data_IF_685908333656
#
_entry.id   IF_685908333656
#
_cell.length_a   1.000
_cell.length_b   1.000
_cell.length_c   1.000
_cell.angle_alpha   90.00
_cell.angle_beta   90.00
_cell.angle_gamma   90.00
#
_symmetry.space_group_name_H-M   'P 1'
#
loop_
_entity.id
_entity.type
_entity.pdbx_description
1 polymer ?
#
# COMPACT_ATOMS: atom_id res chain seq x y z
N UNK A 1 -10.31 22.08 15.42
CA UNK A 1 -9.36 21.69 16.58
C UNK A 1 -8.80 19.77 16.25
N UNK A 2 -9.20 19.73 15.81
CA UNK A 2 -8.35 18.19 14.69
C UNK A 2 -9.01 18.54 13.58
N UNK A 3 -7.97 19.64 12.82
CA UNK A 3 -8.65 20.14 11.47
C UNK A 3 -7.73 19.82 10.20
N UNK A 4 -7.17 18.58 10.62
CA UNK A 4 -6.29 17.78 9.18
C UNK A 4 -6.32 16.29 9.68
N UNK A 5 -6.80 15.62 9.40
CA UNK A 5 -6.99 13.69 9.54
C UNK A 5 -5.24 13.18 9.29
N UNK A 6 -4.64 14.10 8.91
CA UNK A 6 -2.90 13.87 9.16
C UNK A 6 -2.77 13.76 10.55
N UNK A 7 -2.80 14.83 11.24
CA UNK A 7 -2.23 15.21 12.89
C UNK A 7 -2.73 13.62 13.33
N UNK A 8 -3.84 13.18 13.18
CA UNK A 8 -4.19 12.05 14.13
C UNK A 8 -3.14 10.90 13.42
N UNK A 9 -2.81 10.36 12.49
CA UNK A 9 -1.80 9.75 12.03
C UNK A 9 -0.62 9.91 12.49
N UNK A 10 -0.13 11.67 12.08
CA UNK A 10 1.27 11.69 12.67
C UNK A 10 1.68 11.47 14.44
N UNK A 11 0.24 11.78 15.17
CA UNK A 11 1.01 11.69 16.45
C UNK A 11 0.86 9.60 16.72
N UNK A 12 0.02 8.98 16.29
CA UNK A 12 0.70 7.38 16.31
C UNK A 12 1.78 7.28 15.83
N UNK A 13 2.53 7.71 15.06
CA UNK A 13 3.70 7.40 14.31
C UNK A 13 4.91 7.96 15.81
N UNK A 14 3.92 9.70 15.82
CA UNK A 14 5.15 9.86 17.03
C UNK A 14 4.95 9.30 18.93
N UNK A 15 3.90 8.83 19.14
CA UNK A 15 3.78 7.94 20.39
C UNK A 15 4.90 6.82 20.10
N UNK A 16 4.35 6.36 19.08
CA UNK A 16 5.43 5.20 18.59
C UNK A 16 7.08 5.09 18.60
N UNK A 17 7.84 6.71 18.32
CA UNK A 17 9.00 6.62 18.32
C UNK A 17 9.67 7.01 20.12
N UNK A 18 8.96 7.33 20.80
CA UNK A 18 8.78 7.14 22.23
C UNK A 18 8.60 6.16 22.81
N UNK A 19 8.22 4.73 22.30
CA UNK A 19 8.49 3.48 23.03
C UNK A 19 9.56 3.00 22.87
N UNK A 20 10.32 2.60 24.32
CA UNK A 20 11.65 2.53 24.78
C UNK A 20 11.65 1.31 24.08
N UNK A 21 12.38 1.17 22.66
CA UNK A 21 13.51 -0.56 22.84
C UNK A 21 14.14 -0.76 23.58
N UNK A 22 14.50 -1.70 23.93
CA UNK A 22 15.66 -2.27 24.75
C UNK A 22 16.23 -3.33 23.84
N UNK A 23 17.51 -2.94 23.44
CA UNK A 23 18.62 -3.57 22.27
C UNK A 23 19.09 -4.55 22.59
N UNK A 24 19.61 -5.01 23.54
CA UNK A 24 20.13 -5.99 24.90
C UNK A 24 19.23 -7.27 24.77
N UNK A 25 19.46 -7.69 23.10
CA UNK A 25 19.38 -9.46 23.30
C UNK A 25 18.57 -9.93 23.83
N UNK A 26 17.53 -9.54 24.46
CA UNK A 26 16.05 -10.65 25.02
C UNK A 26 15.60 -9.73 24.22
N UNK A 27 14.73 -11.17 23.99
CA UNK A 27 13.39 -11.37 22.86
C UNK A 27 12.55 -10.68 23.59
N UNK A 28 12.44 -10.41 25.09
CA UNK A 28 11.26 -9.49 25.33
C UNK A 28 11.57 -8.04 25.93
N UNK A 29 11.84 -7.29 24.77
CA UNK A 29 11.37 -5.94 24.61
C UNK A 29 10.07 -5.52 24.58
N UNK A 30 9.58 -4.58 25.67
CA UNK A 30 8.49 -4.25 25.96
C UNK A 30 7.70 -3.61 24.53
N UNK A 31 8.18 -2.77 23.37
CA UNK A 31 8.07 -2.78 22.19
C UNK A 31 7.51 -4.10 21.47
N UNK A 32 8.00 -5.45 21.72
CA UNK A 32 7.44 -6.75 20.56
C UNK A 32 6.68 -7.50 21.28
N UNK A 33 6.17 -6.71 22.71
CA UNK A 33 4.97 -7.36 23.01
C UNK A 33 4.07 -6.79 22.72
N UNK A 34 4.36 -5.21 23.05
CA UNK A 34 3.08 -3.89 22.06
C UNK A 34 2.73 -4.60 21.23
N UNK A 35 3.77 -4.66 20.29
CA UNK A 35 3.68 -4.92 18.70
C UNK A 35 2.67 -5.92 19.03
N UNK A 36 2.93 -7.17 19.19
CA UNK A 36 2.19 -8.19 19.26
C UNK A 36 0.87 -8.63 20.09
N UNK A 37 0.74 -7.60 20.74
CA UNK A 37 -0.60 -7.17 21.09
C UNK A 37 -1.64 -5.89 20.29
N UNK A 38 -0.72 -5.13 19.86
CA UNK A 38 -2.25 -4.09 18.67
C UNK A 38 -2.05 -5.03 17.60
N UNK A 39 -0.94 -5.88 17.13
CA UNK A 39 -1.01 -6.22 15.37
C UNK A 39 -2.42 -7.04 15.31
N UNK A 40 -2.97 -8.12 15.93
CA UNK A 40 -4.26 -8.64 15.68
C UNK A 40 -5.64 -7.94 15.79
N UNK A 41 -5.66 -7.23 17.31
CA UNK A 41 -6.54 -5.73 16.37
C UNK A 41 -6.44 -4.99 15.40
N UNK A 42 -5.20 -4.54 15.23
CA UNK A 42 -5.06 -3.66 13.71
C UNK A 42 -5.67 -4.25 12.70
N UNK A 43 -4.99 -5.73 12.43
CA UNK A 43 -5.44 -6.38 11.21
C UNK A 43 -6.69 -6.80 11.17
N UNK A 44 -7.47 -7.30 12.50
CA UNK A 44 -8.60 -7.74 12.38
C UNK A 44 -9.82 -7.00 12.58
N UNK A 45 -9.56 -5.98 13.38
CA UNK A 45 -10.77 -4.64 13.53
C UNK A 45 -10.32 -3.52 13.35
N UNK A 46 -9.10 -3.00 13.22
CA UNK A 46 -9.01 -1.54 12.42
C UNK A 46 -9.19 -1.53 11.33
N UNK A 47 -8.10 -2.26 10.64
CA UNK A 47 -8.11 -2.66 9.10
C UNK A 47 -9.19 -2.74 8.47
N UNK A 48 -10.16 -3.83 9.16
CA UNK A 48 -11.83 -4.31 7.89
C UNK A 48 -12.67 -3.29 8.05
N UNK A 49 -12.60 -2.73 9.45
CA UNK A 49 -13.48 -1.21 9.77
C UNK A 49 -13.08 0.02 9.03
N UNK A 50 -11.64 0.20 8.81
CA UNK A 50 -11.51 1.31 8.03
C UNK A 50 -11.42 1.13 6.37
N UNK A 51 -11.31 -0.05 5.89
CA UNK A 51 -11.70 -0.76 4.98
C UNK A 51 -13.56 -0.62 4.74
N UNK A 52 -14.09 -1.01 5.41
CA UNK A 52 -15.91 -1.00 5.13
C UNK A 52 -16.38 0.80 5.59
N UNK A 53 -15.42 1.52 6.35
CA UNK A 53 -15.75 3.07 6.27
C UNK A 53 -15.55 3.55 4.84
N UNK A 54 -14.10 3.40 4.52
CA UNK A 54 -13.73 4.58 2.88
C UNK A 54 -13.93 3.82 2.06
N UNK A 55 -14.08 2.05 1.41
CA UNK A 55 -14.32 2.06 0.24
C UNK A 55 -15.78 1.79 0.09
N UNK A 56 -16.76 1.88 0.75
CA UNK A 56 -18.13 2.57 0.11
C UNK A 56 -17.95 3.33 -0.86
N UNK A 57 -18.77 2.44 -2.11
CA UNK A 57 -18.76 2.95 -3.54
C UNK A 57 -20.10 3.09 -3.91
N UNK A 58 -20.64 4.36 -4.12
CA UNK A 58 -21.55 4.60 -4.86
C UNK A 58 -21.92 4.17 -6.46
N UNK A 59 -22.56 2.81 -6.77
CA UNK A 59 -22.40 1.98 -8.44
C UNK A 59 -23.22 2.41 -8.72
N UNK A 60 -24.17 3.34 -8.20
CA UNK A 60 -25.19 4.22 -9.06
C UNK A 60 -24.79 5.16 -10.48
N UNK A 61 -23.59 5.76 -9.39
CA UNK A 61 -22.89 6.64 -10.54
C UNK A 61 -21.74 5.70 -11.30
N UNK A 62 -21.22 4.84 -11.69
CA UNK A 62 -20.56 3.51 -12.31
C UNK A 62 -20.80 3.70 -13.74
N UNK A 63 -20.98 5.08 -14.60
CA UNK A 63 -20.67 4.89 -15.86
C UNK A 63 -19.82 4.29 -16.71
N UNK A 64 -19.08 3.64 -16.88
CA UNK A 64 -17.89 3.68 -17.87
C UNK A 64 -17.11 4.99 -18.20
N UNK A 65 -17.61 6.11 -18.46
CA UNK A 65 -16.92 7.13 -18.23
C UNK A 65 -16.49 7.86 -17.53
N UNK A 66 -17.18 7.64 -16.39
CA UNK A 66 -16.12 7.84 -14.86
C UNK A 66 -15.20 7.39 -14.92
N UNK A 67 -14.98 5.99 -15.03
CA UNK A 67 -13.94 5.21 -15.11
C UNK A 67 -12.48 5.20 -16.13
N UNK A 68 -13.16 6.19 -17.48
CA UNK A 68 -12.54 6.75 -18.24
C UNK A 68 -12.32 8.41 -18.10
N UNK A 69 -12.34 8.73 -17.06
CA UNK A 69 -11.88 10.15 -16.72
C UNK A 69 -10.54 10.28 -16.59
N UNK A 70 -9.81 11.33 -16.93
CA UNK A 70 -8.26 11.35 -16.62
C UNK A 70 -7.71 11.03 -15.13
N UNK A 71 -8.49 11.27 -14.00
CA UNK A 71 -8.10 11.39 -12.64
C UNK A 71 -8.23 9.94 -12.35
N UNK A 72 -9.28 9.11 -12.73
CA UNK A 72 -9.10 7.81 -12.69
C UNK A 72 -8.28 7.27 -13.13
N UNK A 73 -7.99 6.95 -14.34
CA UNK A 73 -6.63 6.74 -15.16
C UNK A 73 -5.80 7.51 -14.37
N UNK A 74 -5.22 8.12 -14.53
CA UNK A 74 -3.94 8.68 -13.90
C UNK A 74 -3.85 7.56 -12.42
N UNK A 75 -5.10 7.59 -11.49
CA UNK A 75 -4.64 6.93 -10.18
C UNK A 75 -4.28 5.25 -10.77
N UNK A 76 -4.93 4.61 -11.87
CA UNK A 76 -4.65 3.42 -11.79
C UNK A 76 -3.32 3.40 -12.47
N UNK A 77 -3.18 3.91 -13.11
CA UNK A 77 -1.49 3.52 -14.05
C UNK A 77 -0.61 4.22 -12.98
N UNK A 78 -1.17 5.34 -12.21
CA UNK A 78 -0.14 5.71 -10.71
C UNK A 78 0.51 4.96 -10.28
N UNK A 79 -0.56 3.97 -9.59
CA UNK A 79 -0.71 2.56 -8.59
C UNK A 79 0.25 1.75 -9.39
N UNK A 80 -0.43 1.10 -10.47
CA UNK A 80 -0.14 -0.46 -10.99
C UNK A 80 1.59 0.11 -12.09
N UNK A 81 1.46 1.24 -13.13
CA UNK A 81 3.03 1.58 -13.50
C UNK A 81 3.74 2.07 -12.75
N UNK A 82 3.11 3.20 -12.21
CA UNK A 82 3.81 3.91 -11.23
C UNK A 82 4.80 3.19 -9.88
N UNK A 83 4.32 2.43 -9.40
CA UNK A 83 4.71 1.73 -8.48
C UNK A 83 6.24 0.76 -9.16
N UNK A 84 5.38 -0.28 -10.66
CA UNK A 84 6.47 -1.08 -10.71
C UNK A 84 7.74 -0.04 -11.24
N UNK A 85 7.29 0.60 -12.02
CA UNK A 85 8.73 1.85 -12.36
C UNK A 85 9.56 2.15 -11.45
N UNK A 86 9.24 2.89 -10.32
CA UNK A 86 9.74 3.67 -9.04
C UNK A 86 10.85 2.57 -8.63
N UNK A 87 9.85 1.67 -8.30
CA UNK A 87 10.77 0.52 -7.58
C UNK A 87 11.65 -0.25 -8.40
N UNK A 88 11.59 -0.73 -9.68
CA UNK A 88 12.70 -1.17 -10.66
C UNK A 88 14.13 -0.07 -10.55
N UNK A 89 13.35 1.35 -11.00
CA UNK A 89 14.36 2.39 -11.19
C UNK A 89 15.45 2.49 -10.63
N UNK A 90 15.00 2.37 -9.07
CA UNK A 90 15.70 2.70 -8.32
C UNK A 90 16.25 1.66 -7.60
N UNK A 91 16.10 0.36 -7.62
CA UNK A 91 16.40 -1.02 -7.41
C UNK A 91 17.68 -1.67 -8.08
N UNK A 92 17.39 -1.50 -9.47
CA UNK A 92 18.31 -1.81 -10.32
C UNK A 92 19.31 -1.19 -10.51
N UNK A 93 19.87 0.44 -10.72
CA UNK A 93 20.97 0.72 -10.23
C UNK A 93 21.81 0.15 -9.47
N UNK A 94 20.84 0.34 -7.94
CA UNK A 94 21.88 0.18 -6.88
C UNK A 94 22.55 -1.06 -6.46
N UNK A 95 21.80 -1.93 -7.68
CA UNK A 95 22.23 -3.56 -7.62
C UNK A 95 23.28 -3.30 -8.52
N UNK A 96 23.34 -2.79 -9.82
CA UNK A 96 24.39 -2.53 -10.72
C UNK A 96 25.33 -1.56 -9.84
N UNK A 97 25.54 -1.10 -9.03
CA UNK A 97 26.36 -0.68 -8.59
C UNK A 97 27.14 -0.96 -7.03
N UNK A 98 26.26 -1.84 -7.01
CA UNK A 98 26.55 -2.85 -5.82
C UNK A 98 26.72 -2.21 -4.41
N UNK A 99 26.03 -0.95 -4.66
CA UNK A 99 25.43 -0.62 -3.06
C UNK A 99 24.43 -0.91 -2.26
N UNK A 100 23.72 -2.12 -3.21
CA UNK A 100 22.93 -3.34 -2.24
C UNK A 100 22.95 -4.79 -3.27
N UNK A 101 22.56 -5.98 -2.56
CA UNK A 101 22.70 -7.23 -3.02
C UNK A 101 20.94 -7.53 -3.16
N UNK A 102 20.86 -8.46 -4.02
CA UNK A 102 19.46 -9.24 -4.12
C UNK A 102 19.46 -9.84 -2.91
N UNK A 103 18.81 -10.52 -2.26
CA UNK A 103 18.66 -11.70 -1.10
C UNK A 103 18.84 -12.89 -2.22
N UNK A 104 19.57 -14.01 -1.05
CA UNK A 104 19.68 -15.61 -1.63
C UNK A 104 18.49 -16.00 -2.59
N UNK A 105 18.73 -16.86 -3.26
CA UNK A 105 17.61 -17.39 -4.21
C UNK A 105 16.33 -16.17 -4.67
N UNK A 106 17.00 -15.05 -4.71
CA UNK A 106 16.29 -14.46 -5.64
C UNK A 106 16.47 -14.14 -6.82
N UNK A 107 16.15 -14.49 -7.98
CA UNK A 107 15.60 -13.58 -9.64
C UNK A 107 15.15 -12.30 -9.62
N UNK A 108 15.38 -11.85 -10.72
CA UNK A 108 14.74 -10.45 -11.18
C UNK A 108 13.48 -10.51 -11.25
N UNK A 109 12.81 -11.32 -12.00
CA UNK A 109 11.78 -12.20 -12.13
C UNK A 109 10.91 -12.04 -10.65
N UNK A 110 11.14 -12.70 -10.00
CA UNK A 110 10.80 -13.02 -8.56
C UNK A 110 10.72 -11.61 -7.56
N UNK A 111 11.92 -10.64 -7.76
CA UNK A 111 11.95 -9.27 -7.10
C UNK A 111 10.55 -8.37 -7.84
N UNK A 112 10.47 -8.25 -9.44
CA UNK A 112 9.56 -7.65 -10.19
C UNK A 112 8.70 -8.24 -9.93
N UNK A 113 8.17 -9.48 -9.25
CA UNK A 113 6.38 -9.56 -8.73
C UNK A 113 6.35 -8.81 -7.43
N UNK A 114 7.42 -8.99 -6.51
CA UNK A 114 7.45 -7.90 -5.17
C UNK A 114 7.32 -6.37 -5.94
N UNK A 115 7.61 -6.39 -6.23
CA UNK A 115 7.09 -4.48 -6.93
C UNK A 115 6.00 -4.62 -7.90
N UNK A 116 5.03 -5.33 -8.49
CA UNK A 116 3.84 -5.10 -8.94
C UNK A 116 2.96 -5.26 -8.06
N UNK A 117 3.13 -6.29 -6.91
CA UNK A 117 2.67 -6.44 -5.32
C UNK A 117 2.71 -5.01 -4.85
N UNK A 118 3.80 -4.42 -4.79
CA UNK A 118 3.97 -3.03 -3.94
C UNK A 118 2.78 -1.78 -4.76
N UNK A 119 2.34 -2.16 -5.51
CA UNK A 119 1.21 -1.56 -6.71
C UNK A 119 0.36 -1.39 -5.65
N UNK A 120 -0.13 -2.14 -4.66
CA UNK A 120 -1.19 -2.56 -4.03
C UNK A 120 -1.46 -1.23 -2.85
N UNK A 121 -2.12 -0.45 -3.32
CA UNK A 121 -2.35 0.68 -2.12
C UNK A 121 -3.59 1.06 -1.60
N UNK A 122 -4.52 0.17 -1.59
CA UNK A 122 -5.74 -0.09 -1.24
C UNK A 122 -5.72 0.78 -0.15
N UNK A 123 -5.30 0.81 0.99
CA UNK A 123 -5.99 1.43 2.27
C UNK A 123 -5.09 2.34 1.86
N UNK A 124 -3.41 2.71 2.08
CA UNK A 124 -3.14 3.59 2.34
C UNK A 124 -3.72 4.59 1.02
N UNK A 125 -3.61 4.28 0.25
CA UNK A 125 -4.65 4.92 -1.08
C UNK A 125 -5.99 5.48 -1.09
N UNK A 126 -6.66 5.00 -0.33
CA UNK A 126 -7.88 5.42 0.23
C UNK A 126 -8.25 6.46 1.16
N UNK A 127 -7.29 6.10 1.97
CA UNK A 127 -6.84 6.89 3.12
C UNK A 127 -6.25 8.18 2.63
N UNK A 128 -5.40 8.26 1.42
CA UNK A 128 -4.80 9.72 1.03
C UNK A 128 -5.99 9.97 0.23
N UNK A 129 -6.16 9.38 -0.65
CA UNK A 129 -7.29 10.15 -1.54
C UNK A 129 -8.55 10.52 -0.66
N UNK A 130 -8.91 10.36 0.79
CA UNK A 130 -9.69 9.99 1.19
C UNK A 130 -9.66 11.57 2.16
N UNK A 131 -8.50 12.06 2.10
CA UNK A 131 -7.80 13.66 2.92
C UNK A 131 -7.60 14.53 1.55
N UNK A 132 -7.51 14.33 0.61
CA UNK A 132 -7.11 15.16 -0.79
C UNK A 132 -8.29 15.33 -1.54
N UNK A 133 -9.35 14.20 -1.15
CA UNK A 133 -10.77 14.97 -1.89
C UNK A 133 -11.90 15.21 -0.94
N UNK A 134 -11.65 15.68 0.37
CA UNK A 134 -12.15 15.74 1.61
C UNK A 134 -13.22 16.80 1.42
N UNK A 135 -14.73 16.76 0.94
CA UNK A 135 -15.80 18.11 0.89
C UNK A 135 -15.86 18.17 -0.87
N UNK A 136 -15.34 17.42 -1.74
CA UNK A 136 -15.49 17.52 -3.06
C UNK A 136 -15.73 16.30 -3.79
N UNK A 137 -16.41 16.36 -5.44
CA UNK A 137 -16.46 15.16 -6.45
C UNK A 137 -15.06 15.58 -6.85
N UNK A 138 -14.12 14.46 -6.80
CA UNK A 138 -14.45 13.32 -7.23
C UNK A 138 -14.21 12.31 -6.13
N UNK A 139 -14.59 11.86 -5.06
CA UNK A 139 -13.98 10.90 -4.04
C UNK A 139 -14.48 9.74 -4.23
N UNK A 140 -15.65 9.08 -4.97
CA UNK A 140 -16.43 8.37 -5.80
C UNK A 140 -15.29 7.65 -6.60
N UNK A 141 -15.26 8.32 -7.47
CA UNK A 141 -13.86 8.04 -8.72
C UNK A 141 -12.56 7.74 -8.38
N UNK A 142 -12.27 8.25 -7.58
CA UNK A 142 -11.01 8.36 -6.89
C UNK A 142 -11.23 6.88 -5.88
N UNK A 143 -12.22 6.22 -5.42
CA UNK A 143 -12.23 5.08 -4.30
C UNK A 143 -12.16 4.15 -5.37
N UNK A 144 -12.97 4.10 -6.28
CA UNK A 144 -13.52 3.05 -7.67
C UNK A 144 -12.05 3.14 -8.26
N UNK A 145 -10.97 4.13 -8.54
CA UNK A 145 -9.61 3.99 -9.34
C UNK A 145 -8.55 3.18 -8.15
N UNK A 146 -8.55 3.62 -6.98
CA UNK A 146 -7.46 3.00 -5.87
C UNK A 146 -8.48 1.23 -6.33
N UNK A 147 -9.59 0.93 -6.11
CA UNK A 147 -9.79 -0.20 -5.83
C UNK A 147 -9.61 -1.54 -7.69
N UNK A 148 -9.68 -0.69 -8.45
CA UNK A 148 -9.15 -1.32 -9.99
C UNK A 148 -7.61 -1.57 -9.87
N UNK A 149 -7.26 -0.29 -9.57
CA UNK A 149 -4.70 -0.35 -9.94
C UNK A 149 -5.20 -1.15 -8.87
N UNK A 150 -5.18 -1.19 -7.58
CA UNK A 150 -5.16 -2.09 -6.33
C UNK A 150 -5.49 -4.24 -6.74
N UNK A 151 -6.58 -4.15 -7.29
CA UNK A 151 -6.93 -5.12 -7.99
C UNK A 151 -6.39 -6.15 -9.02
N UNK A 152 -5.83 -5.18 -9.93
CA UNK A 152 -5.03 -5.14 -11.16
C UNK A 152 -3.33 -5.77 -10.80
N UNK A 153 -3.36 -4.58 -9.84
CA UNK A 153 -1.58 -4.98 -9.21
C UNK A 153 -1.65 -6.38 -8.76
N UNK A 154 -2.85 -6.74 -7.89
CA UNK A 154 -2.74 -8.02 -6.89
C UNK A 154 -2.79 -9.00 -8.04
N UNK A 155 -3.79 -9.15 -9.19
CA UNK A 155 -3.48 -9.88 -9.80
C UNK A 155 -2.53 -10.61 -11.06
N UNK A 156 -2.18 -9.52 -11.46
CA UNK A 156 -1.11 -9.41 -11.88
C UNK A 156 0.16 -10.14 -11.06
N UNK A 157 0.52 -8.91 -9.95
CA UNK A 157 1.50 -9.78 -9.10
C UNK A 157 1.37 -11.13 -9.10
N UNK A 158 0.01 -11.33 -8.38
CA UNK A 158 -0.08 -13.13 -8.20
C UNK A 158 0.38 -14.10 -9.27
N UNK A 159 0.11 -13.38 -10.36
CA UNK A 159 0.21 -14.48 -11.89
C UNK A 159 1.47 -14.62 -11.96
N UNK A 160 2.74 -13.52 -12.13
CA UNK A 160 3.64 -13.53 -12.26
C UNK A 160 4.75 -14.02 -11.06
N UNK A 161 4.32 -14.18 -9.92
CA UNK A 161 4.50 -15.31 -8.71
C UNK A 161 4.49 -16.27 -8.66
N UNK A 162 3.53 -16.88 -9.31
CA UNK A 162 3.23 -17.81 -9.82
C UNK A 162 4.22 -18.72 -10.85
N UNK A 163 4.72 -17.74 -11.56
CA UNK A 163 5.09 -18.10 -13.13
C UNK A 163 6.59 -18.38 -12.67
N UNK A 164 7.06 -17.46 -11.32
CA UNK A 164 8.18 -17.65 -10.64
C UNK A 164 8.79 -19.00 -10.03
N UNK A 165 7.17 -18.92 -9.36
CA UNK A 165 7.35 -20.07 -8.49
C UNK A 165 7.29 -21.78 -9.12
N UNK A 166 7.01 -21.35 -10.13
CA UNK A 166 6.81 -23.08 -11.60
C UNK A 166 8.43 -23.22 -12.14
N UNK A 167 8.91 -22.23 -11.59
CA UNK A 167 10.10 -22.57 -12.85
C UNK A 167 10.98 -23.30 -11.84
N UNK A 168 11.17 -23.98 -11.42
CA UNK A 168 11.80 -25.24 -10.71
C UNK A 168 11.64 -26.61 -11.27
#
# INVERSE_FOLDING_TARGET
MVEAGIHGTLCGAIIALFIPVNIKGQINSSFHKLEKLIQPFVNYFILPLFVFMNSGVLLKDFSFRSVCSSLTFGIILGLFIGKQLGVMLFSYPCVKFNFCSLPSNTSWLKFYSIAILGGIGFTLSLFIGGITFEGGCPSNSMRVAVIIGSLLSALFGILVMRYCTKSK
#
